data_IF_222777661201
#
_entry.id   IF_222777661201
#
_cell.length_a   1.000
_cell.length_b   1.000
_cell.length_c   1.000
_cell.angle_alpha   90.00
_cell.angle_beta   90.00
_cell.angle_gamma   90.00
#
_symmetry.space_group_name_H-M   'P 1'
#
loop_
_entity.id
_entity.type
_entity.pdbx_description
1 polymer ?
#
# COMPACT_ATOMS: atom_id res chain seq x y z
N UNK A 1 -15.69 -39.13 22.58
CA UNK A 1 -15.83 -40.05 21.11
C UNK A 1 -15.05 -39.05 20.05
N UNK A 2 -14.50 -39.95 19.21
CA UNK A 2 -13.42 -40.00 17.89
C UNK A 2 -13.36 -38.33 17.59
N UNK A 3 -12.04 -38.11 17.45
CA UNK A 3 -11.10 -37.56 16.68
C UNK A 3 -11.38 -37.89 14.72
N UNK A 4 -11.60 -37.40 14.25
CA UNK A 4 -11.56 -37.71 12.52
C UNK A 4 -11.22 -35.97 12.19
N UNK A 5 -9.69 -36.17 11.21
CA UNK A 5 -9.02 -35.79 10.61
C UNK A 5 -10.07 -35.77 9.41
N UNK A 6 -9.64 -34.58 8.51
CA UNK A 6 -9.84 -34.40 6.97
C UNK A 6 -10.12 -33.28 6.67
N UNK A 7 -9.89 -31.93 6.16
CA UNK A 7 -9.01 -32.12 5.09
C UNK A 7 -8.31 -30.33 5.11
N UNK A 8 -6.97 -30.57 5.45
CA UNK A 8 -5.92 -29.74 4.85
C UNK A 8 -5.58 -29.87 3.76
N UNK A 9 -6.62 -30.05 2.39
CA UNK A 9 -5.92 -29.91 0.98
C UNK A 9 -5.93 -29.40 0.34
N UNK A 10 -4.89 -28.48 -0.67
CA UNK A 10 -4.92 -27.97 -1.69
C UNK A 10 -4.48 -26.16 -0.48
N UNK A 11 -3.10 -26.26 -0.55
CA UNK A 11 -1.98 -25.25 -1.11
C UNK A 11 -1.10 -25.38 -0.21
N UNK A 12 -0.84 -26.74 -0.20
CA UNK A 12 0.83 -27.26 -0.16
C UNK A 12 1.60 -27.82 -0.68
N UNK A 13 1.59 -28.06 -1.82
CA UNK A 13 2.18 -28.71 -2.88
C UNK A 13 2.61 -28.54 -4.17
N UNK A 14 3.00 -27.23 -4.76
CA UNK A 14 3.27 -26.81 -5.07
C UNK A 14 3.77 -24.88 -5.59
N UNK A 15 5.07 -25.12 -4.31
CA UNK A 15 6.44 -23.99 -5.58
C UNK A 15 7.51 -24.97 -4.15
N UNK A 16 7.62 -26.24 -4.10
CA UNK A 16 9.48 -26.13 -4.04
C UNK A 16 9.94 -26.74 -4.80
N UNK A 17 9.37 -26.43 -6.26
CA UNK A 17 10.51 -27.02 -7.76
C UNK A 17 10.41 -25.95 -8.63
N UNK A 18 10.68 -25.09 -9.02
CA UNK A 18 11.19 -24.00 -10.12
C UNK A 18 12.08 -23.15 -9.55
N UNK A 19 13.48 -23.74 -10.02
CA UNK A 19 14.73 -22.73 -10.60
C UNK A 19 14.20 -22.19 -11.76
N UNK A 20 14.44 -21.29 -11.77
CA UNK A 20 15.42 -20.22 -12.80
C UNK A 20 16.27 -19.40 -12.07
N UNK A 21 17.41 -19.61 -12.85
CA UNK A 21 18.56 -19.36 -12.67
C UNK A 21 19.13 -17.91 -12.34
N UNK A 22 19.75 -16.93 -11.63
CA UNK A 22 20.69 -15.55 -11.68
C UNK A 22 20.11 -15.12 -10.69
N UNK A 23 20.31 -15.22 -9.31
CA UNK A 23 20.63 -14.10 -8.82
C UNK A 23 21.18 -14.50 -6.89
N UNK A 24 22.01 -14.04 -6.41
CA UNK A 24 23.04 -14.40 -5.15
C UNK A 24 21.99 -14.97 -4.05
N UNK A 25 22.42 -15.97 -3.87
CA UNK A 25 21.72 -17.55 -2.77
C UNK A 25 21.64 -16.55 -1.57
N UNK A 26 21.83 -15.77 -0.66
CA UNK A 26 22.19 -14.96 0.30
C UNK A 26 21.56 -13.91 0.81
N UNK A 27 20.72 -13.67 -1.06
CA UNK A 27 19.54 -12.55 -0.40
C UNK A 27 18.22 -13.23 -0.15
N UNK A 28 17.92 -14.23 -1.00
CA UNK A 28 16.91 -14.72 -1.14
C UNK A 28 16.69 -15.31 0.51
N UNK A 29 17.79 -15.98 1.41
CA UNK A 29 17.50 -16.12 2.38
C UNK A 29 17.49 -15.36 3.65
N UNK A 30 18.18 -14.01 3.77
CA UNK A 30 17.44 -13.05 4.11
C UNK A 30 16.28 -12.37 3.82
N UNK A 31 15.54 -12.52 2.98
CA UNK A 31 14.09 -11.90 2.68
C UNK A 31 13.31 -12.99 3.41
N UNK A 32 13.47 -14.66 3.02
CA UNK A 32 12.92 -15.41 3.83
C UNK A 32 12.81 -15.20 5.37
N UNK A 33 13.86 -15.09 5.93
CA UNK A 33 14.20 -14.82 7.34
C UNK A 33 12.83 -13.43 7.71
N UNK A 34 13.57 -12.79 7.18
CA UNK A 34 12.27 -11.14 7.28
C UNK A 34 11.12 -11.82 7.16
N UNK A 35 10.77 -12.33 6.00
CA UNK A 35 9.35 -12.94 5.66
C UNK A 35 8.76 -13.45 7.61
N UNK A 36 9.15 -14.51 8.05
CA UNK A 36 9.08 -15.09 8.89
C UNK A 36 8.79 -14.77 10.25
N UNK A 37 9.59 -13.66 10.31
CA UNK A 37 10.00 -12.32 11.42
C UNK A 37 8.64 -11.74 11.41
N UNK A 38 8.14 -11.22 10.22
CA UNK A 38 7.07 -10.29 10.22
C UNK A 38 5.61 -11.32 10.23
N UNK A 39 5.39 -12.39 10.18
CA UNK A 39 4.82 -13.39 10.09
C UNK A 39 4.54 -13.83 11.70
N UNK A 40 6.02 -13.72 12.52
CA UNK A 40 5.78 -14.17 13.72
C UNK A 40 5.27 -12.55 14.85
N UNK A 41 5.81 -11.61 14.46
CA UNK A 41 5.25 -10.37 14.86
C UNK A 41 3.90 -10.00 15.20
N UNK A 42 2.93 -10.54 13.07
CA UNK A 42 1.44 -10.25 12.99
C UNK A 42 1.44 -11.29 14.21
N UNK A 43 1.44 -12.55 14.25
CA UNK A 43 0.78 -13.70 15.05
C UNK A 43 1.19 -13.32 16.56
N UNK A 44 2.21 -12.56 17.21
CA UNK A 44 2.08 -12.06 18.24
C UNK A 44 0.88 -10.81 18.72
N UNK A 45 0.71 -9.96 17.79
CA UNK A 45 0.15 -8.73 17.99
C UNK A 45 -1.56 -8.91 17.73
N UNK A 46 -1.82 -10.25 17.11
CA UNK A 46 -3.18 -10.67 17.27
C UNK A 46 -3.70 -11.21 17.91
N UNK A 47 -2.31 -12.30 19.04
CA UNK A 47 -3.22 -12.02 20.29
C UNK A 47 -2.85 -11.86 21.40
N UNK A 48 -2.65 -10.40 21.33
CA UNK A 48 -2.31 -9.75 21.85
C UNK A 48 -3.51 -8.82 22.00
N UNK A 49 -4.31 -8.10 21.00
CA UNK A 49 -5.39 -7.73 20.54
C UNK A 49 -6.52 -8.58 21.12
N UNK A 50 -6.61 -9.96 20.75
CA UNK A 50 -7.73 -10.96 21.49
C UNK A 50 -7.47 -11.05 23.40
N UNK A 51 -6.65 -10.59 23.23
CA UNK A 51 -6.30 -11.01 24.99
C UNK A 51 -6.62 -9.66 25.72
N UNK A 52 -6.44 -8.72 25.11
CA UNK A 52 -6.93 -7.57 25.36
C UNK A 52 -8.17 -7.11 25.35
N UNK A 53 -9.30 -8.03 24.28
CA UNK A 53 -10.42 -8.01 24.26
C UNK A 53 -11.02 -8.82 24.95
N UNK A 54 -10.55 -9.77 25.70
CA UNK A 54 -11.20 -10.08 27.06
C UNK A 54 -10.95 -10.27 28.24
N UNK A 55 -9.69 -9.10 28.03
CA UNK A 55 -10.23 -8.60 29.52
C UNK A 55 -10.84 -7.14 30.07
N UNK A 56 -11.61 -6.58 28.94
CA UNK A 56 -12.32 -5.78 28.87
C UNK A 56 -13.85 -6.38 29.06
N UNK A 57 -14.37 -7.77 28.99
CA UNK A 57 -15.59 -8.00 28.82
C UNK A 57 -15.61 -8.76 30.61
N UNK A 58 -16.09 -7.91 31.79
CA UNK A 58 -15.98 -8.68 32.88
C UNK A 58 -17.80 -8.77 33.02
N UNK A 59 -17.57 -10.46 33.25
CA UNK A 59 -18.94 -11.19 33.16
C UNK A 59 -20.24 -11.22 33.05
N UNK A 60 -20.53 -11.39 32.17
CA UNK A 60 -21.71 -12.84 32.18
C UNK A 60 -21.42 -13.68 30.81
N UNK A 61 -21.24 -15.38 30.95
CA UNK A 61 -22.51 -16.12 30.81
C UNK A 61 -21.63 -17.40 31.15
N UNK A 62 -22.68 -18.67 31.32
CA UNK A 62 -22.72 -19.76 31.85
C UNK A 62 -22.88 -20.66 30.40
N UNK A 63 -22.38 -21.64 30.35
CA UNK A 63 -22.29 -22.58 29.45
C UNK A 63 -21.58 -22.57 28.11
N UNK A 64 -20.25 -23.03 27.62
CA UNK A 64 -20.47 -23.53 26.07
C UNK A 64 -19.99 -22.69 25.08
N UNK A 65 -18.84 -21.88 24.81
CA UNK A 65 -18.15 -21.59 23.28
C UNK A 65 -16.65 -21.91 23.82
N UNK A 66 -16.20 -23.72 23.06
CA UNK A 66 -14.75 -23.47 22.75
C UNK A 66 -15.06 -22.70 21.17
N UNK A 67 -13.92 -21.67 21.71
CA UNK A 67 -13.83 -20.83 20.16
C UNK A 67 -13.21 -19.30 20.84
N UNK A 68 -13.43 -18.91 21.83
CA UNK A 68 -12.78 -17.49 22.39
C UNK A 68 -11.71 -17.75 22.81
N UNK A 69 -11.12 -18.58 24.08
CA UNK A 69 -9.81 -18.86 24.75
C UNK A 69 -8.82 -19.28 23.67
N UNK A 70 -9.06 -20.22 22.55
CA UNK A 70 -8.49 -20.69 22.01
C UNK A 70 -7.31 -20.37 20.82
N UNK A 71 -7.89 -19.21 20.33
CA UNK A 71 -7.48 -18.50 19.43
C UNK A 71 -6.18 -17.92 19.41
N UNK A 72 -6.19 -16.85 20.81
CA UNK A 72 -5.00 -16.46 21.13
C UNK A 72 -3.99 -17.36 21.43
N UNK A 73 -4.55 -18.80 22.07
CA UNK A 73 -3.37 -19.44 21.89
C UNK A 73 -3.43 -20.53 20.58
N UNK A 74 -3.56 -20.20 19.71
CA UNK A 74 -3.43 -20.75 18.32
C UNK A 74 -2.20 -19.98 17.59
N UNK A 75 -2.84 -18.17 18.06
CA UNK A 75 -1.31 -17.59 17.05
C UNK A 75 0.08 -17.73 18.36
N UNK A 76 -0.50 -17.89 19.55
CA UNK A 76 0.88 -17.54 20.42
C UNK A 76 2.05 -19.34 19.78
N UNK A 77 1.07 -20.21 19.67
CA UNK A 77 1.42 -21.48 19.04
C UNK A 77 2.40 -21.55 17.74
N UNK A 78 1.64 -20.83 16.80
CA UNK A 78 2.16 -20.75 15.60
C UNK A 78 3.48 -19.49 15.44
N UNK A 79 3.17 -18.66 16.47
CA UNK A 79 4.45 -17.73 16.63
C UNK A 79 5.73 -18.64 17.19
N UNK A 80 5.54 -19.78 17.91
CA UNK A 80 6.47 -20.14 18.61
C UNK A 80 6.79 -21.40 17.54
N UNK A 81 6.53 -21.84 16.59
CA UNK A 81 6.83 -22.30 15.36
C UNK A 81 7.63 -21.72 14.46
N UNK A 82 6.88 -20.63 13.95
CA UNK A 82 7.68 -20.21 13.26
C UNK A 82 9.35 -19.01 13.78
N UNK A 83 9.41 -19.11 15.55
CA UNK A 83 10.71 -18.98 15.71
C UNK A 83 11.81 -19.66 15.94
N UNK A 84 11.48 -21.25 16.30
CA UNK A 84 11.76 -22.24 16.25
C UNK A 84 12.43 -22.51 14.70
N UNK A 85 11.40 -22.10 13.78
CA UNK A 85 12.27 -22.47 12.12
C UNK A 85 13.51 -21.46 12.07
N UNK A 86 12.95 -20.18 12.01
CA UNK A 86 14.20 -19.31 12.35
C UNK A 86 15.60 -19.79 13.16
N UNK A 87 15.51 -19.83 14.48
CA UNK A 87 16.86 -20.55 15.22
C UNK A 87 17.01 -21.56 14.28
N UNK A 88 16.20 -22.48 14.08
CA UNK A 88 16.85 -24.10 13.36
C UNK A 88 17.57 -23.84 12.10
N UNK A 89 17.81 -22.77 11.77
CA UNK A 89 17.84 -22.75 10.20
C UNK A 89 18.48 -21.61 10.27
N UNK A 90 18.30 -20.53 10.66
CA UNK A 90 19.44 -19.57 10.17
C UNK A 90 20.23 -18.59 11.56
N UNK A 91 20.23 -19.33 12.78
CA UNK A 91 20.84 -19.05 13.85
C UNK A 91 21.72 -19.58 14.14
N UNK A 92 22.34 -20.76 13.56
CA UNK A 92 23.12 -21.62 13.74
C UNK A 92 24.42 -22.10 12.67
N UNK A 93 23.86 -20.90 11.44
CA UNK A 93 25.12 -21.12 10.72
C UNK A 93 25.87 -20.11 10.32
N UNK A 94 26.12 -19.23 11.13
CA UNK A 94 27.30 -17.90 10.77
C UNK A 94 28.21 -17.48 11.82
N UNK A 95 29.51 -17.84 12.19
CA UNK A 95 30.41 -16.73 12.52
C UNK A 95 30.86 -15.61 11.93
N UNK A 96 29.94 -14.82 12.62
CA UNK A 96 30.69 -13.22 12.12
C UNK A 96 30.41 -12.74 12.85
N UNK A 97 31.76 -11.76 13.70
CA UNK A 97 31.94 -10.90 14.64
C UNK A 97 31.40 -10.37 15.43
N UNK A 98 30.72 -11.22 16.47
CA UNK A 98 29.38 -11.13 17.80
C UNK A 98 29.92 -10.17 18.79
N UNK A 99 30.02 -9.04 18.87
CA UNK A 99 30.41 -7.83 19.76
C UNK A 99 29.41 -7.10 20.35
N UNK A 100 28.87 -6.50 19.12
CA UNK A 100 27.25 -5.61 19.27
C UNK A 100 26.02 -6.53 19.02
N UNK A 101 25.89 -7.46 18.15
CA UNK A 101 24.57 -8.20 18.10
C UNK A 101 24.16 -8.62 19.73
N UNK A 102 25.39 -9.14 20.54
CA UNK A 102 25.30 -10.03 21.69
C UNK A 102 24.68 -9.49 23.06
N UNK A 103 24.89 -7.98 23.29
CA UNK A 103 24.93 -7.01 23.92
C UNK A 103 23.05 -6.96 24.12
N UNK A 104 22.74 -6.82 22.82
CA UNK A 104 21.07 -5.91 22.91
C UNK A 104 20.25 -7.36 22.61
N UNK A 105 20.41 -8.70 22.37
CA UNK A 105 19.46 -9.79 22.83
C UNK A 105 19.80 -10.26 23.81
N UNK A 106 21.09 -10.70 23.87
CA UNK A 106 21.55 -11.84 25.09
C UNK A 106 20.68 -11.44 26.68
N UNK A 107 20.57 -9.99 27.06
CA UNK A 107 20.54 -9.45 28.30
C UNK A 107 18.39 -9.67 28.31
N UNK A 108 18.12 -9.04 27.29
CA UNK A 108 16.53 -8.95 27.43
C UNK A 108 15.49 -10.51 27.53
N UNK A 109 16.21 -11.51 26.30
CA UNK A 109 16.12 -12.93 26.42
C UNK A 109 16.06 -13.50 27.75
N UNK A 110 17.33 -13.30 28.50
CA UNK A 110 17.06 -14.20 29.96
C UNK A 110 16.73 -13.50 30.53
N UNK A 111 16.29 -12.14 30.56
CA UNK A 111 14.87 -11.09 31.86
C UNK A 111 13.97 -12.16 31.18
N UNK A 112 13.17 -12.27 29.58
CA UNK A 112 12.33 -12.72 29.45
C UNK A 112 11.95 -14.44 30.06
N UNK A 113 12.86 -15.55 29.79
CA UNK A 113 13.38 -16.59 30.61
C UNK A 113 13.11 -16.86 32.07
N UNK A 114 13.22 -15.62 32.74
CA UNK A 114 13.42 -15.87 33.92
C UNK A 114 12.21 -15.55 34.41
N UNK A 115 11.15 -15.09 33.43
CA UNK A 115 9.73 -14.36 33.97
C UNK A 115 9.04 -15.39 33.65
N UNK A 116 9.12 -16.51 32.95
CA UNK A 116 8.25 -17.59 33.02
C UNK A 116 8.53 -18.72 33.68
N UNK A 117 9.06 -19.01 35.00
CA UNK A 117 9.11 -19.25 35.86
C UNK A 117 8.66 -18.93 37.12
N UNK A 118 7.70 -19.44 38.37
CA UNK A 118 7.32 -19.09 39.52
C UNK A 118 6.69 -17.93 39.83
N UNK A 119 5.20 -17.91 40.08
CA UNK A 119 3.99 -17.15 41.18
C UNK A 119 3.96 -15.92 41.28
N UNK A 120 2.76 -15.15 41.26
CA UNK A 120 2.48 -14.41 42.28
C UNK A 120 2.69 -13.16 42.91
N UNK A 121 2.04 -11.90 42.20
CA UNK A 121 2.29 -10.77 42.49
C UNK A 121 2.87 -9.61 42.05
N UNK A 122 2.68 -9.43 40.99
CA UNK A 122 2.65 -8.07 41.10
C UNK A 122 1.76 -7.37 39.10
N UNK A 123 1.00 -6.57 39.51
CA UNK A 123 1.01 -5.50 37.56
C UNK A 123 2.02 -5.02 36.96
N UNK A 124 3.29 -5.70 36.55
CA UNK A 124 4.15 -4.83 35.99
C UNK A 124 3.95 -5.27 34.80
N UNK A 125 3.62 -3.61 33.42
CA UNK A 125 3.03 -3.81 32.65
C UNK A 125 4.40 -3.87 31.38
N UNK A 126 4.46 -5.28 30.72
CA UNK A 126 5.33 -5.69 30.31
C UNK A 126 5.85 -4.83 29.18
N UNK A 127 6.14 -3.57 29.24
CA UNK A 127 7.17 -2.91 28.36
C UNK A 127 7.89 -3.58 26.97
N UNK A 128 7.23 -4.37 25.96
CA UNK A 128 7.61 -5.36 25.40
C UNK A 128 8.83 -3.96 24.38
N UNK A 129 9.41 -4.27 24.11
CA UNK A 129 10.88 -3.02 22.93
C UNK A 129 9.42 -3.02 21.98
N UNK A 130 9.63 -1.35 21.74
CA UNK A 130 8.77 -0.92 20.48
C UNK A 130 9.45 -1.28 19.36
N UNK A 131 9.07 -2.12 18.85
CA UNK A 131 9.73 -3.07 17.31
C UNK A 131 9.02 -1.74 16.24
N UNK A 132 10.13 -1.16 15.73
CA UNK A 132 10.21 -0.32 14.87
C UNK A 132 9.49 -0.56 13.63
N UNK A 133 8.22 -0.65 13.51
CA UNK A 133 7.58 -0.50 12.67
C UNK A 133 7.71 0.14 11.39
N UNK A 134 8.57 -0.69 10.26
CA UNK A 134 9.19 0.25 8.79
C UNK A 134 7.35 0.89 8.32
N UNK A 135 7.37 2.01 8.78
CA UNK A 135 6.26 2.71 8.07
C UNK A 135 5.92 2.47 6.72
N UNK A 136 4.83 2.21 5.99
CA UNK A 136 4.97 2.04 4.77
C UNK A 136 5.08 3.09 3.74
N UNK A 137 5.52 3.09 2.91
CA UNK A 137 6.46 4.03 2.05
C UNK A 137 4.95 4.39 0.92
N UNK A 138 4.40 3.31 0.38
CA UNK A 138 3.62 3.73 -0.41
C UNK A 138 2.35 2.65 -0.50
N UNK A 139 1.12 2.33 -1.35
CA UNK A 139 0.21 1.60 -1.01
C UNK A 139 0.59 -0.06 -1.17
N UNK A 140 1.73 -0.04 -2.00
CA UNK A 140 2.36 -1.51 -2.04
C UNK A 140 2.22 -2.05 -0.99
N UNK A 141 3.39 -1.41 -0.15
CA UNK A 141 3.75 -1.90 1.27
C UNK A 141 2.70 -2.01 2.27
N UNK A 142 1.30 -1.10 2.22
CA UNK A 142 0.01 -1.03 3.04
C UNK A 142 -0.59 -2.47 2.46
N UNK A 143 -0.52 -2.84 1.09
CA UNK A 143 -1.23 -4.38 0.82
C UNK A 143 -0.42 -5.48 1.48
N UNK A 144 1.00 -5.26 2.09
CA UNK A 144 2.09 -6.56 2.44
C UNK A 144 1.75 -6.72 3.76
N UNK A 145 1.62 -5.32 4.53
CA UNK A 145 1.36 -5.04 6.17
C UNK A 145 -0.02 -5.63 6.54
N UNK A 146 -0.78 -4.95 5.95
CA UNK A 146 -2.45 -4.62 5.78
C UNK A 146 -3.13 -5.37 4.72
N UNK A 147 -3.10 -6.39 4.34
CA UNK A 147 -4.58 -7.24 3.72
C UNK A 147 -5.87 -6.54 3.90
N UNK A 148 -5.77 -5.37 3.13
CA UNK A 148 -7.02 -3.99 3.44
C UNK A 148 -7.58 -3.96 2.08
N UNK A 149 -9.10 -3.45 2.54
CA UNK A 149 -9.92 -2.80 1.41
C UNK A 149 -9.36 -1.62 0.71
N UNK A 150 -10.01 -1.17 -0.61
CA UNK A 150 -9.86 0.23 -0.88
C UNK A 150 -9.95 1.31 -0.05
N UNK A 151 -9.08 2.70 -0.14
CA UNK A 151 -9.31 3.23 1.11
C UNK A 151 -8.21 4.05 1.71
N UNK A 152 -8.89 5.53 2.19
CA UNK A 152 -7.19 6.27 3.15
C UNK A 152 -6.58 5.46 3.32
N UNK A 153 -5.16 5.63 3.42
CA UNK A 153 -4.10 4.92 4.28
C UNK A 153 -3.21 6.07 4.46
N UNK A 154 -2.17 5.86 5.43
CA UNK A 154 -1.56 6.83 6.19
C UNK A 154 0.24 6.43 5.34
N UNK A 155 1.13 6.62 4.75
CA UNK A 155 1.89 6.48 4.06
C UNK A 155 3.36 7.78 4.48
N UNK A 156 4.90 6.76 4.70
CA UNK A 156 5.80 7.85 5.16
C UNK A 156 6.81 8.09 3.98
N UNK A 157 7.05 9.46 3.17
CA UNK A 157 8.19 9.28 2.17
C UNK A 157 9.26 10.10 2.52
N UNK A 158 10.66 9.70 2.79
CA UNK A 158 11.36 10.68 3.04
C UNK A 158 11.22 11.40 5.11
N UNK A 159 10.65 10.78 5.62
CA UNK A 159 10.04 11.18 6.86
C UNK A 159 8.57 12.01 6.68
N UNK A 160 7.99 12.77 5.69
CA UNK A 160 6.97 13.27 5.62
C UNK A 160 6.00 12.37 5.78
N UNK A 161 4.79 12.34 6.11
CA UNK A 161 3.41 11.72 6.71
C UNK A 161 2.73 12.00 5.47
N UNK A 162 2.10 11.55 4.80
CA UNK A 162 0.86 11.83 3.75
C UNK A 162 -0.28 10.71 3.74
N UNK A 163 -1.89 11.06 3.65
CA UNK A 163 -3.01 11.06 3.37
C UNK A 163 -3.10 10.62 2.13
N UNK A 164 -2.96 9.10 1.57
CA UNK A 164 -3.22 8.82 0.80
C UNK A 164 -4.41 7.49 0.24
N UNK A 165 -5.01 7.93 -1.20
CA UNK A 165 -6.08 6.46 -1.15
C UNK A 165 -5.27 5.80 -1.92
N UNK A 166 -5.52 4.63 -1.49
CA UNK A 166 -4.99 2.98 -1.56
C UNK A 166 -5.84 1.97 -2.35
N UNK A 167 -5.56 2.02 -3.87
CA UNK A 167 -6.52 1.04 -4.33
C UNK A 167 -5.96 -1.02 -4.38
N UNK A 168 -6.83 -1.38 -3.49
CA UNK A 168 -5.97 -2.67 -3.34
C UNK A 168 -6.91 -3.49 -4.01
N UNK A 169 -7.76 -2.94 -5.17
CA UNK A 169 -8.91 -3.97 -5.93
C UNK A 169 -8.64 -4.14 -7.17
N UNK A 170 -7.75 -3.27 -7.40
CA UNK A 170 -7.69 -3.26 -9.08
C UNK A 170 -6.14 -3.88 -9.13
N UNK A 171 -6.50 -5.05 -10.48
CA UNK A 171 -5.01 -5.66 -10.93
C UNK A 171 -4.30 -6.21 -10.06
N UNK A 172 -4.25 -6.79 -8.66
CA UNK A 172 -4.13 -7.58 -7.94
C UNK A 172 -3.38 -6.08 -6.33
N UNK A 173 -4.07 -4.89 -6.52
CA UNK A 173 -3.70 -3.75 -5.65
C UNK A 173 -2.40 -3.31 -5.40
N UNK A 174 -2.37 -2.47 -4.53
CA UNK A 174 -1.52 -1.92 -3.85
C UNK A 174 -0.78 -0.70 -4.75
N UNK A 175 -2.34 -0.03 -5.32
CA UNK A 175 -1.92 0.79 -6.22
C UNK A 175 -2.14 2.51 -5.06
N UNK A 176 -1.18 3.43 -5.51
CA UNK A 176 -1.46 4.58 -5.22
C UNK A 176 -1.96 5.87 -6.13
N UNK A 177 -3.38 6.15 -5.63
CA UNK A 177 -4.04 7.02 -6.31
C UNK A 177 -3.94 8.64 -6.89
N UNK A 178 -3.44 8.77 -7.69
CA UNK A 178 -2.99 10.24 -7.84
C UNK A 178 -3.92 11.46 -8.00
N UNK A 179 -4.48 11.12 -8.88
CA UNK A 179 -5.42 11.64 -9.49
C UNK A 179 -6.75 10.69 -9.56
N UNK A 180 -7.62 11.75 -9.46
CA UNK A 180 -9.10 11.05 -9.68
C UNK A 180 -10.28 12.09 -10.20
N UNK A 181 -11.01 11.86 -10.92
CA UNK A 181 -12.03 12.74 -11.83
C UNK A 181 -13.21 11.55 -11.88
N UNK A 182 -14.66 11.76 -11.37
CA UNK A 182 -15.81 10.89 -11.63
C UNK A 182 -16.89 12.02 -11.36
N UNK A 183 -18.42 11.49 -11.61
CA UNK A 183 -19.71 12.15 -11.37
C UNK A 183 -19.65 12.05 -9.98
N UNK A 184 -19.71 13.01 -9.10
CA UNK A 184 -19.56 13.51 -8.02
C UNK A 184 -20.72 14.76 -8.18
N UNK A 185 -21.54 14.78 -6.59
CA UNK A 185 -22.44 16.04 -6.31
C UNK A 185 -21.76 17.48 -6.84
N UNK A 186 -20.46 17.35 -5.82
CA UNK A 186 -20.05 18.95 -5.97
C UNK A 186 -18.37 18.34 -7.08
N UNK A 187 -18.42 19.19 -8.07
CA UNK A 187 -17.25 18.65 -9.06
C UNK A 187 -15.98 19.95 -8.22
N UNK A 188 -14.91 19.54 -8.50
CA UNK A 188 -13.38 20.16 -7.61
C UNK A 188 -13.27 20.59 -8.83
N UNK A 189 -12.49 22.07 -8.67
CA UNK A 189 -11.92 22.80 -10.06
C UNK A 189 -10.70 22.55 -10.00
N UNK A 190 -10.21 21.91 -10.70
CA UNK A 190 -8.89 21.45 -11.70
C UNK A 190 -8.38 23.15 -12.44
N UNK A 191 -8.92 23.72 -12.74
CA UNK A 191 -8.17 25.01 -12.83
C UNK A 191 -7.42 26.38 -11.82
N UNK A 192 -6.38 25.43 -11.42
CA UNK A 192 -5.71 26.16 -10.54
C UNK A 192 -4.31 26.70 -10.30
N UNK A 193 -3.35 27.67 -9.74
CA UNK A 193 -2.13 28.27 -9.50
C UNK A 193 -1.19 26.49 -9.35
N UNK A 194 0.03 27.29 -9.13
CA UNK A 194 1.20 26.63 -9.31
C UNK A 194 1.17 26.05 -7.44
N UNK A 195 0.71 26.81 -6.99
CA UNK A 195 0.96 26.27 -5.14
C UNK A 195 -0.12 25.59 -5.30
N UNK A 196 -1.42 25.40 -5.59
CA UNK A 196 -2.46 24.30 -5.41
C UNK A 196 -1.98 22.96 -6.18
N UNK A 197 -1.37 23.18 -7.66
CA UNK A 197 -1.00 22.03 -7.46
C UNK A 197 0.28 21.25 -7.48
N UNK A 198 1.20 22.10 -6.88
CA UNK A 198 1.97 21.88 -6.10
C UNK A 198 1.77 21.06 -4.94
N UNK A 199 1.19 21.45 -3.90
CA UNK A 199 0.66 20.79 -2.52
C UNK A 199 -0.37 19.74 -2.33
N UNK A 200 -1.33 19.69 -3.41
CA UNK A 200 -2.79 19.00 -3.42
C UNK A 200 -3.79 19.41 -3.19
N UNK A 201 -5.08 19.23 -4.13
CA UNK A 201 -6.31 19.72 -3.63
C UNK A 201 -7.37 18.57 -3.73
N UNK A 202 -8.73 18.97 -3.17
CA UNK A 202 -9.77 18.14 -3.65
C UNK A 202 -9.83 17.02 -2.19
N UNK A 203 -10.62 16.16 -2.52
CA UNK A 203 -11.08 15.08 -1.68
C UNK A 203 -10.83 14.14 -1.69
N UNK A 204 -9.59 12.89 -1.39
CA UNK A 204 -9.16 11.58 -1.42
C UNK A 204 -10.30 10.78 -1.79
N UNK A 205 -11.36 10.67 -1.02
CA UNK A 205 -12.75 9.71 -1.30
C UNK A 205 -13.29 10.18 -2.32
N UNK A 206 -13.07 11.71 -3.46
CA UNK A 206 -13.99 12.19 -4.40
C UNK A 206 -12.71 12.64 -5.39
N UNK A 207 -13.04 13.38 -6.31
CA UNK A 207 -12.20 14.15 -7.24
C UNK A 207 -10.91 14.99 -6.25
N UNK A 208 -9.88 14.54 -6.48
CA UNK A 208 -8.51 15.31 -5.89
C UNK A 208 -6.93 14.76 -7.11
N UNK A 209 -6.39 15.96 -6.88
CA UNK A 209 -4.87 15.90 -7.33
C UNK A 209 -3.93 16.07 -5.95
N UNK A 210 -2.93 14.85 -6.17
CA UNK A 210 -2.23 14.26 -4.74
C UNK A 210 -1.33 15.75 -4.59
N UNK A 211 -0.83 16.09 -5.95
CA UNK A 211 0.30 17.29 -5.53
C UNK A 211 1.17 16.96 -6.07
N UNK A 212 2.32 17.65 -6.97
CA UNK A 212 3.28 17.03 -7.45
C UNK A 212 4.74 17.38 -6.92
N UNK A 213 4.43 17.83 -5.46
CA UNK A 213 5.96 17.42 -4.56
C UNK A 213 5.29 15.86 -4.26
N UNK A 214 4.53 15.47 -3.63
CA UNK A 214 3.90 14.19 -3.32
C UNK A 214 4.15 12.92 -4.32
N UNK A 215 4.02 13.61 -5.39
CA UNK A 215 4.04 12.46 -6.70
C UNK A 215 5.45 12.80 -7.05
N UNK A 216 6.35 13.45 -6.81
CA UNK A 216 7.50 13.57 -7.27
C UNK A 216 8.43 12.38 -5.70
N UNK A 217 8.22 12.96 -4.98
CA UNK A 217 8.61 12.44 -3.78
C UNK A 217 8.48 10.97 -4.01
N UNK A 218 7.11 10.11 -4.21
CA UNK A 218 6.91 9.06 -4.56
C UNK A 218 7.68 8.53 -5.68
N UNK A 219 8.06 9.07 -6.24
CA UNK A 219 8.61 8.49 -7.43
C UNK A 219 9.81 8.22 -7.88
N UNK A 220 10.79 9.26 -7.02
CA UNK A 220 11.81 9.58 -7.01
C UNK A 220 12.37 8.36 -5.69
N UNK A 221 11.55 7.20 -4.99
CA UNK A 221 12.00 6.54 -4.15
C UNK A 221 12.70 4.94 -5.49
N UNK A 222 12.39 5.06 -6.52
CA UNK A 222 12.56 3.73 -7.41
C UNK A 222 11.38 3.62 -8.46
N UNK A 223 11.61 2.39 -9.44
CA UNK A 223 11.37 2.44 -10.38
C UNK A 223 9.64 2.22 -10.28
N UNK A 224 8.31 3.02 -10.45
CA UNK A 224 7.16 2.94 -10.60
C UNK A 224 6.65 2.68 -12.08
N UNK A 225 5.41 1.97 -11.82
CA UNK A 225 4.54 1.96 -12.96
C UNK A 225 3.31 2.97 -12.76
N UNK A 226 2.78 3.25 -13.73
CA UNK A 226 1.93 4.13 -14.29
C UNK A 226 0.70 3.66 -14.96
N UNK A 227 -0.39 3.73 -14.72
CA UNK A 227 -2.02 2.84 -15.08
C UNK A 227 -2.84 4.35 -15.17
N UNK A 228 -3.67 4.23 -15.89
CA UNK A 228 -4.66 5.08 -15.87
C UNK A 228 -6.28 4.57 -16.15
N UNK A 229 -6.91 4.63 -15.89
CA UNK A 229 -8.31 4.01 -16.00
C UNK A 229 -9.45 5.26 -16.33
N UNK A 230 -10.02 4.86 -17.87
CA UNK A 230 -10.41 6.17 -18.42
C UNK A 230 -12.14 5.32 -18.72
N UNK A 231 -13.28 5.82 -18.35
CA UNK A 231 -14.64 5.19 -19.07
C UNK A 231 -15.04 7.09 -19.58
N UNK A 232 -15.99 6.14 -21.00
CA UNK A 232 -16.43 7.33 -21.66
C UNK A 232 -18.24 7.61 -21.16
N UNK A 233 -18.85 8.67 -21.80
CA UNK A 233 -20.10 9.19 -21.32
C UNK A 233 -21.45 7.68 -21.45
N UNK A 234 -20.85 6.99 -22.57
CA UNK A 234 -21.57 5.69 -22.71
C UNK A 234 -21.26 4.47 -21.67
N UNK A 235 -20.29 4.52 -21.30
CA UNK A 235 -19.85 3.44 -19.98
C UNK A 235 -19.17 2.45 -20.40
N UNK A 236 -18.82 2.77 -21.76
CA UNK A 236 -17.23 2.05 -22.37
C UNK A 236 -15.73 2.37 -21.38
N UNK A 237 -15.19 1.44 -20.93
CA UNK A 237 -14.06 1.38 -20.25
C UNK A 237 -13.12 0.96 -20.62
N UNK A 238 -12.19 1.63 -20.62
CA UNK A 238 -10.17 1.24 -21.30
C UNK A 238 -9.46 1.51 -20.30
N UNK A 239 -8.38 0.59 -20.38
CA UNK A 239 -7.35 1.03 -19.34
C UNK A 239 -5.98 0.05 -19.94
N UNK A 240 -4.79 1.13 -19.40
CA UNK A 240 -3.64 0.61 -20.11
C UNK A 240 -3.40 -0.52 -21.53
N UNK A 241 -2.90 0.10 -22.12
CA UNK A 241 -2.18 -0.28 -23.59
C UNK A 241 -3.55 -0.28 -24.33
N UNK A 242 -4.74 -0.42 -24.38
CA UNK A 242 -5.99 -0.08 -25.13
C UNK A 242 -6.59 1.28 -25.70
N UNK A 243 -6.35 1.89 -24.92
CA UNK A 243 -6.97 3.04 -25.01
C UNK A 243 -5.65 3.90 -26.01
N UNK A 244 -4.49 3.54 -26.44
CA UNK A 244 -3.92 4.09 -27.27
C UNK A 244 -2.67 5.06 -26.12
N UNK A 245 -1.87 5.55 -26.58
CA UNK A 245 -0.59 6.24 -25.41
C UNK A 245 -0.50 7.64 -26.18
N UNK A 246 -1.73 8.57 -25.56
CA UNK A 246 -1.75 9.69 -25.58
C UNK A 246 -1.06 10.94 -24.32
N UNK A 247 -0.02 9.81 -23.63
CA UNK A 247 0.77 10.42 -22.55
C UNK A 247 2.13 10.14 -23.31
N UNK A 248 2.89 9.92 -24.38
CA UNK A 248 4.20 9.99 -25.13
C UNK A 248 4.46 11.21 -25.69
N UNK A 249 3.53 11.96 -25.74
CA UNK A 249 3.30 13.47 -26.01
C UNK A 249 3.75 14.15 -25.58
N UNK A 250 3.61 13.92 -23.58
CA UNK A 250 3.88 14.74 -22.53
C UNK A 250 5.10 14.28 -22.28
N UNK A 251 5.65 13.70 -22.77
CA UNK A 251 7.18 13.29 -21.74
C UNK A 251 8.59 14.29 -22.29
N UNK A 252 8.80 14.54 -21.27
CA UNK A 252 10.12 15.85 -20.73
C UNK A 252 9.28 16.76 -20.76
N UNK A 253 8.09 17.15 -21.08
CA UNK A 253 7.13 18.81 -20.63
C UNK A 253 7.90 18.82 -19.56
N UNK A 254 7.35 19.95 -19.41
CA UNK A 254 7.44 20.91 -18.17
C UNK A 254 5.90 20.93 -17.63
N UNK A 255 5.25 20.89 -16.58
CA UNK A 255 4.29 21.36 -16.01
C UNK A 255 3.65 22.45 -15.55
N UNK A 256 2.60 22.93 -16.54
CA UNK A 256 2.46 24.32 -16.82
C UNK A 256 0.55 24.51 -16.14
N UNK A 257 0.76 25.88 -15.04
CA UNK A 257 -0.61 26.14 -14.75
C UNK A 257 -0.96 27.52 -14.82
N UNK A 258 -2.39 28.07 -14.57
CA UNK A 258 -2.86 29.67 -15.34
C UNK A 258 -1.84 30.77 -14.91
N UNK A 259 -1.04 30.27 -13.85
CA UNK A 259 0.04 31.20 -13.22
C UNK A 259 1.68 31.47 -13.60
N UNK A 260 1.65 30.39 -13.86
CA UNK A 260 3.31 29.88 -14.37
C UNK A 260 3.63 30.21 -15.86
N UNK A 261 2.04 29.65 -16.68
CA UNK A 261 2.62 29.96 -17.83
C UNK A 261 1.21 30.83 -18.75
N UNK A 262 1.36 31.68 -19.42
CA UNK A 262 0.19 32.68 -20.17
C UNK A 262 0.23 31.94 -21.63
N UNK A 263 0.57 30.74 -21.55
CA UNK A 263 0.10 29.68 -22.91
C UNK A 263 -1.24 29.75 -22.76
N UNK A 264 -1.46 29.98 -24.72
CA UNK A 264 -2.96 29.83 -24.95
C UNK A 264 -3.87 28.29 -24.39
N UNK A 265 -2.42 27.45 -24.51
CA UNK A 265 -3.18 26.14 -24.10
C UNK A 265 -3.22 25.90 -22.58
N UNK A 266 -3.25 26.92 -21.98
CA UNK A 266 -3.10 26.52 -20.45
C UNK A 266 -4.89 27.38 -19.85
N UNK A 267 -4.79 28.50 -20.87
CA UNK A 267 -6.63 29.32 -20.41
C UNK A 267 -7.32 28.47 -22.09
N UNK A 268 -7.22 27.95 -22.79
CA UNK A 268 -8.10 26.73 -23.58
C UNK A 268 -8.74 25.41 -22.82
N UNK A 269 -7.69 25.02 -21.97
CA UNK A 269 -7.68 23.52 -21.39
C UNK A 269 -8.30 23.48 -19.90
N UNK A 270 -7.94 24.79 -19.73
CA UNK A 270 -8.73 24.90 -17.95
C UNK A 270 -8.32 23.94 -17.12
N UNK A 271 -7.09 23.45 -16.99
CA UNK A 271 -6.00 22.53 -16.06
C UNK A 271 -4.88 22.52 -15.60
N UNK A 272 -4.65 22.43 -14.94
CA UNK A 272 -2.75 21.86 -14.61
C UNK A 272 -2.09 20.48 -15.64
N UNK A 273 -1.57 20.84 -16.51
CA UNK A 273 -0.91 19.68 -16.89
C UNK A 273 0.68 19.89 -17.43
N UNK A 274 1.30 18.64 -18.20
CA UNK A 274 2.71 18.83 -18.93
C UNK A 274 2.55 19.16 -20.37
N UNK A 275 2.52 20.44 -20.87
CA UNK A 275 1.63 20.61 -21.82
C UNK A 275 2.78 21.49 -22.86
N UNK A 276 2.63 21.36 -24.02
CA UNK A 276 3.46 21.51 -25.32
C UNK A 276 2.80 22.17 -26.13
N UNK A 277 2.60 21.94 -27.34
CA UNK A 277 2.11 22.31 -28.67
C UNK A 277 0.49 22.26 -28.19
N UNK A 278 0.27 22.13 -26.63
CA UNK A 278 -1.15 22.08 -25.80
C UNK A 278 -1.56 20.96 -25.34
N UNK A 279 -1.78 19.48 -26.39
CA UNK A 279 -2.26 18.36 -25.69
C UNK A 279 -2.48 17.25 -26.26
N UNK A 280 -2.37 16.04 -26.23
CA UNK A 280 -3.35 14.69 -26.58
C UNK A 280 -4.13 14.51 -25.69
N UNK A 281 -3.37 14.80 -24.07
CA UNK A 281 -4.55 14.10 -22.52
C UNK A 281 -4.79 15.38 -22.30
N UNK A 282 -6.04 15.65 -21.48
CA UNK A 282 -6.40 16.80 -20.55
C UNK A 282 -7.37 16.17 -19.40
N UNK A 283 -6.38 15.11 -19.24
CA UNK A 283 -7.41 14.52 -18.16
C UNK A 283 -7.65 15.93 -16.41
N UNK A 284 -6.63 16.82 -16.55
CA UNK A 284 -7.30 17.85 -15.43
C UNK A 284 -7.59 19.22 -15.79
N UNK A 285 -9.26 18.68 -17.24
CA UNK A 285 -9.70 19.95 -17.96
C UNK A 285 -10.88 19.88 -17.09
N UNK A 286 -12.06 20.82 -17.70
CA UNK A 286 -13.41 20.21 -17.13
C UNK A 286 -14.13 18.99 -17.14
N UNK A 287 -14.76 19.19 -16.40
CA UNK A 287 -15.53 17.88 -16.26
C UNK A 287 -16.69 17.96 -16.73
N UNK A 288 -17.05 17.20 -18.34
CA UNK A 288 -18.25 17.85 -19.17
C UNK A 288 -18.77 16.34 -19.83
N UNK A 289 -18.99 15.51 -19.05
CA UNK A 289 -18.92 13.67 -20.02
C UNK A 289 -19.64 13.72 -21.38
N UNK A 290 -19.16 13.59 -22.39
CA UNK A 290 -19.82 13.60 -23.67
C UNK A 290 -19.83 14.96 -24.47
N UNK A 291 -19.34 15.70 -23.77
CA UNK A 291 -19.28 16.95 -24.90
C UNK A 291 -18.32 16.86 -25.13
N UNK A 292 -17.82 17.35 -26.78
CA UNK A 292 -16.81 17.30 -27.69
C UNK A 292 -16.12 19.24 -27.05
N UNK A 293 -15.39 19.23 -26.41
CA UNK A 293 -14.81 20.41 -25.91
C UNK A 293 -13.20 20.28 -25.71
N UNK A 294 -12.44 20.99 -26.44
CA UNK A 294 -11.00 20.79 -25.83
C UNK A 294 -10.50 21.34 -24.61
N UNK A 295 -11.41 21.72 -23.75
CA UNK A 295 -11.15 21.89 -22.00
C UNK A 295 -11.97 20.58 -21.39
N UNK A 296 -12.44 20.05 -21.83
CA UNK A 296 -12.82 18.55 -21.52
C UNK A 296 -12.17 17.33 -20.77
N UNK A 297 -12.06 16.29 -20.41
CA UNK A 297 -11.01 15.57 -20.05
C UNK A 297 -10.79 14.45 -21.05
N UNK A 298 -9.82 14.63 -21.84
CA UNK A 298 -9.79 14.08 -22.87
C UNK A 298 -8.96 12.98 -22.86
N UNK A 299 -8.44 12.17 -23.85
CA UNK A 299 -7.63 10.88 -24.17
C UNK A 299 -8.06 10.96 -26.42
N UNK A 300 -6.79 11.58 -26.71
CA UNK A 300 -6.94 11.72 -28.14
C UNK A 300 -7.04 10.52 -28.76
N UNK A 301 -6.22 9.61 -28.42
CA UNK A 301 -5.84 8.06 -28.80
C UNK A 301 -7.01 7.53 -29.18
N UNK A 302 -8.30 7.62 -28.20
CA UNK A 302 -9.50 6.91 -28.10
C UNK A 302 -10.67 7.72 -28.32
N UNK A 303 -10.89 9.01 -27.78
CA UNK A 303 -12.33 9.84 -27.87
C UNK A 303 -11.44 10.85 -28.67
N UNK A 304 -10.56 11.42 -29.41
CA UNK A 304 -10.40 12.65 -29.52
C UNK A 304 -10.24 13.92 -28.12
N UNK A 305 -11.50 15.02 -28.48
CA UNK A 305 -11.57 15.82 -28.04
C UNK A 305 -13.41 15.71 -26.82
N UNK A 306 -13.98 14.79 -27.09
CA UNK A 306 -14.91 14.71 -26.28
C UNK A 306 -14.58 13.79 -25.13
N UNK A 307 -15.06 14.57 -24.32
CA UNK A 307 -14.97 14.77 -22.74
C UNK A 307 -15.09 13.23 -22.30
N UNK A 308 -14.19 12.39 -21.29
CA UNK A 308 -14.71 11.31 -20.50
C UNK A 308 -15.43 11.48 -19.21
N UNK A 309 -16.29 10.76 -18.84
CA UNK A 309 -17.14 10.68 -17.56
C UNK A 309 -16.06 10.53 -16.26
N UNK A 310 -15.37 9.45 -16.41
CA UNK A 310 -13.99 8.75 -15.33
C UNK A 310 -13.10 8.81 -15.78
N UNK A 311 -12.01 9.17 -15.12
CA UNK A 311 -10.45 9.29 -15.38
C UNK A 311 -9.78 8.59 -13.67
N UNK A 312 -8.71 7.85 -13.74
CA UNK A 312 -8.15 7.70 -12.36
C UNK A 312 -6.90 7.57 -12.49
N UNK A 313 -5.45 8.36 -12.12
CA UNK A 313 -4.42 7.80 -12.70
C UNK A 313 -4.19 7.66 -11.37
N UNK A 314 -3.02 6.30 -11.35
CA UNK A 314 -2.60 5.65 -10.13
C UNK A 314 -1.39 5.00 -10.52
N UNK A 315 -0.39 4.69 -9.35
CA UNK A 315 0.55 4.52 -9.50
C UNK A 315 1.15 2.96 -8.87
N UNK A 316 2.04 2.16 -9.01
CA UNK A 316 2.10 1.34 -7.96
C UNK A 316 4.16 1.01 -8.47
N UNK A 317 5.00 0.29 -7.49
CA UNK A 317 6.27 -0.03 -7.35
C UNK A 317 6.78 -0.94 -8.35
N UNK A 318 7.23 -1.00 -9.54
CA UNK A 318 7.17 -2.12 -10.29
C UNK A 318 8.90 -2.72 -9.37
N UNK A 319 8.09 -4.12 -9.27
CA UNK A 319 9.21 -5.02 -9.07
C UNK A 319 10.48 -5.44 -9.35
N UNK A 320 11.86 -5.23 -8.87
CA UNK A 320 13.27 -5.37 -9.62
C UNK A 320 13.15 -6.74 -10.12
#
# INVERSE_FOLDING_TARGET
MHCRWLIFGGIFFLFVTGLSEGSNESTCEKDRTLVLLDMTNYCISKAKDLYSALADDEMIFNGTSCGKKGRPVSYLKMAKILISNIEDNYLLGEKSTGEELDSFYSLDFKRFRKGIGKDNDEKKTLLLPKVHHKRPTDCSQVLEIERGKSGIYKIWVADKEMDVYCDMDTDGGGWTVIQRRDNFTVQQDFYQDWETYKTGFGNLTQEFWLGNENIHALSNQTQYEMRIDLEDADGNQEHSGTAGDSMAYHNNNTFKTKDTSKTVCVEERRGGWWYDFCTESNLNGLYQPGVDDRAGLTWYSWHNHVSLKFTEMKIRRRPN
#
